data_IF_073407593361
#
_entry.id   IF_073407593361
#
_cell.length_a   1.000
_cell.length_b   1.000
_cell.length_c   1.000
_cell.angle_alpha   90.00
_cell.angle_beta   90.00
_cell.angle_gamma   90.00
#
_symmetry.space_group_name_H-M   'P 1'
#
loop_
_entity.id
_entity.type
_entity.pdbx_description
1 polymer ?
#
# COMPACT_ATOMS: atom_id res chain seq x y z
N UNK A 1 10.78 -0.01 -17.22
CA UNK A 1 11.61 0.00 -16.42
C UNK A 1 11.03 0.79 -14.82
N UNK A 2 11.24 -0.16 -13.73
CA UNK A 2 10.93 0.10 -12.53
C UNK A 2 12.02 1.56 -12.66
N UNK A 3 11.65 2.37 -11.75
CA UNK A 3 12.97 3.44 -11.36
C UNK A 3 13.00 3.28 -10.18
N UNK A 4 14.11 3.16 -9.49
CA UNK A 4 14.88 3.64 -8.52
C UNK A 4 15.50 5.06 -8.09
N UNK A 5 15.15 4.63 -6.51
CA UNK A 5 15.54 6.39 -5.87
C UNK A 5 16.10 5.84 -4.23
N UNK A 6 17.08 6.65 -3.57
CA UNK A 6 17.55 6.63 -2.62
C UNK A 6 17.71 7.98 -2.74
N UNK A 7 16.91 7.98 -0.96
CA UNK A 7 16.91 9.63 -0.49
C UNK A 7 17.21 9.29 1.07
N UNK A 8 17.61 10.42 1.32
CA UNK A 8 18.51 10.70 2.68
C UNK A 8 18.27 11.81 3.64
N UNK A 9 17.69 12.26 4.80
CA UNK A 9 17.60 13.29 5.33
C UNK A 9 16.82 13.02 6.46
N UNK A 10 16.10 14.42 6.94
CA UNK A 10 14.68 14.50 7.51
C UNK A 10 14.01 14.42 6.77
N UNK A 11 12.55 13.92 7.43
CA UNK A 11 11.26 13.84 6.24
C UNK A 11 11.24 14.63 5.32
N UNK A 12 11.69 16.36 5.46
CA UNK A 12 11.50 17.24 4.40
C UNK A 12 12.44 16.90 3.42
N UNK A 13 14.03 16.57 3.95
CA UNK A 13 14.86 16.70 3.27
C UNK A 13 14.17 15.08 2.24
N UNK A 14 13.47 14.00 2.64
CA UNK A 14 13.34 13.15 1.76
C UNK A 14 12.03 13.43 0.54
N UNK A 15 10.84 14.05 1.41
CA UNK A 15 9.88 14.53 0.45
C UNK A 15 10.54 15.64 -0.41
N UNK A 16 11.47 16.35 -0.24
CA UNK A 16 12.00 17.44 -1.34
C UNK A 16 12.88 16.48 -2.30
N UNK A 17 13.60 15.62 -2.07
CA UNK A 17 13.98 14.72 -2.99
C UNK A 17 13.36 13.47 -3.82
N UNK A 18 12.12 13.41 -3.37
CA UNK A 18 10.90 12.68 -4.13
C UNK A 18 10.25 13.59 -4.77
N UNK A 19 10.16 14.42 -4.54
CA UNK A 19 9.14 15.63 -5.28
C UNK A 19 9.66 16.46 -6.56
N UNK A 20 11.54 16.87 -5.90
CA UNK A 20 12.21 16.93 -6.98
C UNK A 20 12.25 15.59 -8.24
N UNK A 21 12.56 14.83 -7.61
CA UNK A 21 12.80 13.31 -8.57
C UNK A 21 11.41 13.48 -9.84
N UNK A 22 10.16 13.17 -9.26
CA UNK A 22 8.62 13.13 -9.22
C UNK A 22 7.92 14.24 -10.31
N UNK A 23 9.03 15.37 -10.19
CA UNK A 23 8.23 16.79 -10.39
C UNK A 23 7.48 17.05 -11.77
N UNK A 24 7.80 16.43 -12.52
CA UNK A 24 6.73 15.99 -14.25
C UNK A 24 5.52 15.50 -13.96
N UNK A 25 5.65 13.78 -13.56
CA UNK A 25 4.97 13.05 -12.86
C UNK A 25 3.88 13.61 -12.22
N UNK A 26 4.41 13.92 -10.82
CA UNK A 26 3.41 15.02 -9.56
C UNK A 26 2.69 16.00 -10.39
N UNK A 27 3.10 16.74 -11.17
CA UNK A 27 2.25 17.81 -11.87
C UNK A 27 1.31 17.00 -12.93
N UNK A 28 1.36 16.22 -13.17
CA UNK A 28 0.46 15.30 -14.51
C UNK A 28 -0.45 14.81 -13.62
N UNK A 29 -0.27 14.40 -12.79
CA UNK A 29 -0.84 13.70 -12.00
C UNK A 29 -2.08 14.78 -11.27
N UNK A 30 -1.37 15.52 -10.59
CA UNK A 30 -1.82 16.67 -9.89
C UNK A 30 -2.81 17.68 -10.66
N UNK A 31 -2.81 17.47 -12.49
CA UNK A 31 -3.43 18.08 -14.01
C UNK A 31 -4.61 17.55 -13.53
N UNK A 32 -4.83 16.21 -13.76
CA UNK A 32 -5.21 15.28 -13.98
C UNK A 32 -6.54 15.15 -12.98
N UNK A 33 -6.38 14.82 -11.70
CA UNK A 33 -6.78 15.81 -10.71
C UNK A 33 -7.69 16.93 -10.09
N UNK A 34 -7.08 17.63 -10.69
CA UNK A 34 -6.79 19.15 -10.57
C UNK A 34 -8.55 19.66 -9.81
N UNK A 35 -9.54 19.68 -10.91
CA UNK A 35 -11.02 19.62 -10.47
C UNK A 35 -11.46 19.27 -9.53
N UNK A 36 -11.23 17.92 -9.26
CA UNK A 36 -11.34 17.30 -7.86
C UNK A 36 -11.14 17.91 -7.05
N UNK A 37 -9.23 18.10 -6.98
CA UNK A 37 -8.76 18.60 -5.53
C UNK A 37 -9.08 20.05 -5.33
N UNK A 38 -9.89 21.29 -6.46
CA UNK A 38 -10.52 22.52 -5.96
C UNK A 38 -11.68 21.90 -5.56
N UNK A 39 -12.75 21.34 -6.14
CA UNK A 39 -14.22 21.09 -5.30
C UNK A 39 -13.85 20.58 -4.19
N UNK A 40 -13.02 19.73 -3.55
CA UNK A 40 -12.85 19.55 -2.50
C UNK A 40 -12.37 20.45 -1.67
N UNK A 41 -11.54 21.09 -1.87
CA UNK A 41 -10.58 22.12 -0.97
C UNK A 41 -12.09 23.48 -0.96
N UNK A 42 -12.72 23.36 -1.71
CA UNK A 42 -13.95 24.68 -1.46
C UNK A 42 -14.51 23.86 -0.28
N UNK A 43 -15.18 23.19 -1.02
CA UNK A 43 -16.25 21.80 0.10
C UNK A 43 -16.37 21.65 1.48
N UNK A 44 -15.13 21.36 1.97
CA UNK A 44 -14.64 20.09 2.71
C UNK A 44 -13.15 21.04 3.42
N UNK A 45 -13.31 22.30 3.32
CA UNK A 45 -11.98 23.29 4.25
C UNK A 45 -12.21 22.77 5.43
N UNK A 46 -12.94 22.86 5.92
CA UNK A 46 -13.07 22.95 7.91
C UNK A 46 -12.84 20.88 7.97
N UNK A 47 -12.95 20.46 7.00
CA UNK A 47 -12.57 18.96 7.48
C UNK A 47 -11.52 18.52 6.98
N UNK A 48 -10.61 19.57 5.89
CA UNK A 48 -9.12 19.41 6.07
C UNK A 48 -8.21 19.93 6.89
N UNK A 49 -8.57 21.04 6.91
CA UNK A 49 -7.63 21.65 8.38
C UNK A 49 -8.22 21.00 9.59
N UNK A 50 -9.09 20.42 10.09
CA UNK A 50 -9.26 19.53 10.70
C UNK A 50 -8.33 18.11 11.11
N UNK A 51 -8.57 17.41 10.20
CA UNK A 51 -7.59 16.36 9.85
C UNK A 51 -6.04 16.90 9.59
N UNK A 52 -5.60 17.49 9.19
CA UNK A 52 -4.17 18.71 9.31
C UNK A 52 -3.87 18.83 10.77
N UNK A 53 -4.85 19.54 11.37
CA UNK A 53 -4.68 19.86 12.85
C UNK A 53 -4.45 18.36 14.07
N UNK A 54 -5.04 17.19 13.07
CA UNK A 54 -4.94 15.91 14.04
C UNK A 54 -3.37 15.48 13.49
N UNK A 55 -3.23 15.32 12.80
CA UNK A 55 -2.12 14.76 12.24
C UNK A 55 -1.04 15.42 12.44
N UNK A 56 -0.69 17.05 12.52
CA UNK A 56 0.40 17.56 13.42
C UNK A 56 0.55 17.62 15.07
N UNK A 57 -0.52 16.85 15.27
CA UNK A 57 -0.42 16.29 16.90
C UNK A 57 0.02 14.93 16.69
N UNK A 58 -0.22 14.03 15.81
CA UNK A 58 0.18 12.57 15.74
C UNK A 58 1.55 12.40 15.18
N UNK A 59 1.56 12.43 13.92
CA UNK A 59 2.97 12.62 13.40
C UNK A 59 2.72 13.44 11.93
N UNK A 60 3.65 15.11 13.18
CA UNK A 60 4.18 16.03 12.43
C UNK A 60 5.18 16.04 11.66
N UNK A 61 6.20 14.92 11.73
CA UNK A 61 6.97 14.48 10.09
C UNK A 61 6.47 14.39 9.12
N UNK A 62 5.09 13.35 9.01
CA UNK A 62 4.62 13.35 7.78
C UNK A 62 4.03 14.60 7.01
N UNK A 63 3.41 15.57 7.79
CA UNK A 63 3.24 16.64 6.69
C UNK A 63 4.23 17.62 6.25
N UNK A 64 5.49 17.20 7.48
CA UNK A 64 6.70 17.98 6.38
C UNK A 64 7.70 16.81 5.43
N UNK A 65 7.58 15.61 5.20
CA UNK A 65 7.34 14.93 4.03
C UNK A 65 6.37 15.87 2.97
N UNK A 66 5.50 15.71 3.24
CA UNK A 66 4.34 16.18 2.02
C UNK A 66 4.55 17.81 1.90
N UNK A 67 5.44 18.94 2.69
CA UNK A 67 5.77 19.60 2.44
C UNK A 67 7.02 19.93 1.48
N UNK A 68 8.02 18.75 1.89
CA UNK A 68 8.85 18.36 1.19
C UNK A 68 8.57 18.38 -0.68
N UNK A 69 7.50 17.28 -0.62
CA UNK A 69 7.35 16.87 -1.56
C UNK A 69 6.99 17.86 -2.24
N UNK A 70 6.01 18.67 -2.14
CA UNK A 70 5.54 19.62 -2.84
C UNK A 70 6.31 20.53 -3.09
N UNK A 71 7.16 21.59 -2.15
CA UNK A 71 8.45 21.89 -2.67
C UNK A 71 9.12 22.01 -4.16
N UNK A 72 9.46 20.46 -3.90
CA UNK A 72 10.32 19.65 -4.40
C UNK A 72 9.64 19.30 -6.08
N UNK A 73 9.00 19.35 -6.07
CA UNK A 73 7.44 19.05 -7.11
C UNK A 73 7.46 20.95 -7.76
N UNK A 74 7.53 21.92 -7.01
CA UNK A 74 7.00 23.04 -7.41
C UNK A 74 5.33 23.51 -7.67
N UNK A 75 4.56 22.44 -6.50
CA UNK A 75 3.01 22.57 -6.55
C UNK A 75 2.81 22.85 -5.41
N UNK A 76 0.95 23.02 -5.55
CA UNK A 76 0.13 23.33 -4.40
C UNK A 76 0.38 22.31 -3.02
N UNK A 77 1.26 22.56 -1.90
CA UNK A 77 0.52 21.45 -0.67
C UNK A 77 -0.27 20.71 -0.74
N UNK A 78 -1.61 21.64 -0.55
CA UNK A 78 -2.83 21.01 -0.57
C UNK A 78 -3.20 20.00 -1.16
N UNK A 79 -2.50 20.19 -2.39
CA UNK A 79 -2.98 19.05 -3.88
C UNK A 79 -2.13 17.63 -3.39
N UNK A 80 -1.21 18.00 -2.73
CA UNK A 80 -0.45 16.62 -2.35
C UNK A 80 -0.91 16.21 -1.06
N UNK A 81 -2.03 17.09 -0.55
CA UNK A 81 -2.14 16.70 0.93
C UNK A 81 -3.56 16.12 0.35
N UNK A 82 -4.17 16.47 -0.17
CA UNK A 82 -5.20 15.80 -0.45
C UNK A 82 -4.70 13.94 -1.76
N UNK A 83 -3.96 14.41 -2.13
CA UNK A 83 -3.46 12.87 -2.98
C UNK A 83 -3.26 12.02 -1.94
N UNK A 84 -2.77 12.31 -0.88
CA UNK A 84 -2.48 11.54 0.61
C UNK A 84 -3.77 11.06 1.31
N UNK A 85 -4.79 12.04 0.91
CA UNK A 85 -5.95 11.43 1.59
C UNK A 85 -6.91 11.10 0.63
N UNK A 86 -7.07 9.51 0.50
CA UNK A 86 -8.07 9.31 -0.84
C UNK A 86 -9.00 9.14 -0.23
N UNK A 87 -9.36 8.81 1.13
CA UNK A 87 -10.64 8.70 2.24
C UNK A 87 -11.92 10.02 1.37
N UNK A 88 -11.42 11.12 0.88
CA UNK A 88 -11.87 12.64 0.42
C UNK A 88 -12.19 12.95 -0.70
N UNK A 89 -10.96 11.85 -1.16
CA UNK A 89 -11.13 12.17 -3.17
C UNK A 89 -11.74 10.68 -3.44
N UNK A 90 -12.03 9.95 -3.02
CA UNK A 90 -12.86 8.60 -3.31
C UNK A 90 -11.61 8.25 -4.15
N UNK A 91 -10.59 7.75 -3.94
CA UNK A 91 -9.75 7.29 -4.67
C UNK A 91 -9.15 5.78 -4.63
N UNK A 92 -9.59 4.42 -5.32
CA UNK A 92 -9.15 3.08 -4.91
C UNK A 92 -8.60 1.90 -5.77
N UNK A 93 -7.81 1.81 -5.29
CA UNK A 93 -6.44 0.93 -6.34
C UNK A 93 -6.75 -0.75 -6.30
N UNK A 94 -6.82 -1.64 -6.99
CA UNK A 94 -6.52 -3.11 -6.82
C UNK A 94 -5.60 -3.94 -6.49
N UNK A 95 -5.58 -4.99 -5.54
CA UNK A 95 -4.40 -5.42 -5.49
C UNK A 95 -4.58 -6.97 -5.05
N UNK A 96 -3.91 -8.06 -5.07
CA UNK A 96 -3.93 -9.47 -5.14
C UNK A 96 -2.63 -10.22 -3.58
N UNK A 97 -3.06 -10.41 -2.90
CA UNK A 97 -1.75 -10.74 -1.70
C UNK A 97 -1.90 -12.33 -1.75
N UNK A 98 -1.05 -13.21 -2.06
CA UNK A 98 -0.79 -14.44 -1.54
C UNK A 98 0.29 -14.71 -0.34
N UNK A 99 0.21 -15.27 0.58
CA UNK A 99 1.13 -16.45 1.25
C UNK A 99 1.33 -17.65 0.78
N UNK A 100 2.48 -18.28 1.23
CA UNK A 100 2.43 -19.74 1.05
C UNK A 100 3.47 -20.06 2.28
N UNK A 101 3.11 -20.72 3.23
CA UNK A 101 4.13 -21.15 4.30
C UNK A 101 3.71 -22.94 4.67
N UNK A 102 4.43 -23.31 4.53
CA UNK A 102 4.91 -24.97 4.49
C UNK A 102 6.34 -25.24 4.72
N UNK A 103 6.34 -26.64 4.61
CA UNK A 103 7.47 -27.12 5.73
C UNK A 103 9.23 -26.25 4.92
N UNK A 104 8.70 -26.64 3.60
CA UNK A 104 9.59 -26.26 2.20
C UNK A 104 9.47 -24.77 2.08
N UNK A 105 8.52 -23.83 2.40
CA UNK A 105 8.51 -22.61 1.46
C UNK A 105 8.11 -21.88 2.57
N UNK A 106 8.71 -20.34 2.17
CA UNK A 106 7.72 -19.58 2.79
C UNK A 106 7.95 -18.29 2.39
N UNK A 107 6.77 -17.34 1.78
CA UNK A 107 6.87 -16.44 0.56
C UNK A 107 5.86 -15.67 0.75
N UNK A 108 5.83 -14.48 -0.17
CA UNK A 108 4.79 -13.60 -0.04
C UNK A 108 4.91 -13.43 -1.23
N UNK A 109 3.56 -13.08 -2.06
CA UNK A 109 3.74 -12.51 -3.55
C UNK A 109 2.58 -11.49 -3.33
N UNK A 110 2.80 -10.36 -4.06
CA UNK A 110 1.08 -9.31 -4.29
C UNK A 110 1.54 -8.56 -5.94
N UNK A 111 0.34 -8.48 -6.22
CA UNK A 111 0.15 -7.59 -7.15
C UNK A 111 -0.38 -5.99 -6.93
N UNK A 112 0.32 -5.27 -7.13
CA UNK A 112 -0.13 -3.63 -7.02
C UNK A 112 -0.95 -3.34 -8.39
N UNK A 113 -2.42 -3.09 -8.59
CA UNK A 113 -3.11 -2.92 -9.68
C UNK A 113 -3.59 -1.53 -9.53
N UNK A 114 -3.24 -0.67 -10.30
CA UNK A 114 -3.95 0.78 -10.56
C UNK A 114 -4.14 0.83 -11.87
N UNK A 115 -5.12 2.29 -12.09
CA UNK A 115 -5.99 2.84 -13.19
C UNK A 115 -4.65 2.65 -14.27
N UNK A 116 -5.13 2.09 -15.48
CA UNK A 116 -4.56 1.56 -16.76
C UNK A 116 -4.21 2.69 -17.41
N UNK A 117 -4.45 4.30 -17.03
CA UNK A 117 -3.90 5.25 -17.55
C UNK A 117 -3.00 6.02 -17.01
N UNK A 118 -2.51 5.17 -15.81
CA UNK A 118 -0.91 5.61 -15.22
C UNK A 118 -0.14 4.50 -15.96
N UNK A 119 1.08 5.04 -15.95
CA UNK A 119 2.34 4.53 -16.59
C UNK A 119 3.42 3.69 -15.81
N UNK A 120 4.17 3.12 -16.09
CA UNK A 120 5.02 2.36 -15.50
C UNK A 120 5.74 3.50 -14.64
N UNK A 121 6.22 4.74 -15.43
CA UNK A 121 7.12 5.64 -15.17
C UNK A 121 6.23 6.73 -13.67
N UNK A 122 5.25 6.31 -13.54
CA UNK A 122 4.74 7.19 -12.38
C UNK A 122 5.12 6.07 -11.12
N UNK A 123 5.47 5.22 -10.89
CA UNK A 123 5.97 4.54 -9.61
C UNK A 123 7.70 4.46 -9.61
N UNK A 124 8.03 4.16 -8.54
CA UNK A 124 9.47 4.03 -7.60
C UNK A 124 9.52 2.90 -7.02
N UNK A 125 10.46 2.50 -6.32
CA UNK A 125 10.96 1.99 -5.80
C UNK A 125 12.03 2.43 -4.90
N UNK A 126 11.79 3.62 -4.05
CA UNK A 126 12.42 4.32 -3.17
C UNK A 126 12.74 3.45 -1.36
N UNK A 127 14.16 3.53 -1.58
CA UNK A 127 15.02 3.72 -0.39
C UNK A 127 14.66 4.85 0.33
N UNK A 128 14.40 4.79 1.88
CA UNK A 128 14.90 5.41 2.79
C UNK A 128 15.36 5.32 4.19
N UNK A 129 16.53 6.32 3.74
CA UNK A 129 17.39 6.45 4.93
C UNK A 129 17.45 7.88 5.62
N UNK A 130 16.37 7.76 6.94
CA UNK A 130 16.21 9.13 7.49
C UNK A 130 17.14 9.45 8.63
N UNK A 131 17.28 10.48 8.69
CA UNK A 131 18.37 11.01 10.16
C UNK A 131 18.30 10.53 11.59
N UNK A 132 16.74 10.01 11.47
CA UNK A 132 16.64 9.19 12.82
C UNK A 132 16.86 8.14 13.07
N UNK A 133 17.82 7.26 12.03
CA UNK A 133 18.32 6.07 11.98
C UNK A 133 16.89 4.92 11.23
N UNK A 134 15.51 5.85 10.97
CA UNK A 134 14.98 4.29 10.15
C UNK A 134 15.08 4.53 8.91
N UNK A 135 15.36 3.15 8.48
CA UNK A 135 15.98 2.68 6.98
C UNK A 135 14.86 1.58 6.19
N UNK A 136 13.93 1.99 5.09
CA UNK A 136 12.93 1.08 4.59
C UNK A 136 12.81 1.24 3.23
N UNK A 137 12.62 0.08 2.54
CA UNK A 137 12.24 0.51 0.66
C UNK A 137 10.79 0.52 0.80
N UNK A 138 10.14 1.10 0.19
CA UNK A 138 8.61 1.14 -0.16
C UNK A 138 8.67 1.53 -2.00
N UNK A 139 7.79 0.82 -2.62
CA UNK A 139 7.39 0.80 -3.92
C UNK A 139 6.23 1.60 -3.57
N UNK A 140 5.87 2.74 -4.03
CA UNK A 140 5.31 4.14 -4.58
C UNK A 140 4.60 4.89 -5.99
N UNK A 141 3.69 4.76 -5.63
CA UNK A 141 3.03 5.89 -6.55
C UNK A 141 3.78 7.49 -6.49
N UNK A 142 4.39 7.56 -6.76
CA UNK A 142 5.26 9.20 -6.92
C UNK A 142 4.11 10.29 -6.56
N UNK A 143 4.67 10.65 -5.39
CA UNK A 143 3.76 11.49 -4.67
C UNK A 143 2.66 11.33 -3.67
N UNK A 144 3.18 10.07 -3.14
CA UNK A 144 2.57 9.35 -2.20
C UNK A 144 3.20 8.86 -1.07
N UNK A 145 2.78 8.83 0.19
CA UNK A 145 3.88 8.16 1.46
C UNK A 145 4.29 7.03 0.89
N UNK A 146 4.91 6.89 1.78
CA UNK A 146 5.58 5.24 1.46
C UNK A 146 4.59 4.27 2.02
N UNK A 147 4.24 2.62 1.56
CA UNK A 147 3.61 1.76 2.26
C UNK A 147 2.22 1.83 2.27
N UNK A 148 1.94 2.11 0.70
CA UNK A 148 0.44 1.79 0.35
C UNK A 148 0.38 0.83 -0.30
N UNK A 149 1.17 0.17 -1.57
CA UNK A 149 1.34 -1.03 -1.79
C UNK A 149 2.69 -2.39 -1.23
N UNK A 150 3.49 -2.18 -1.28
CA UNK A 150 4.65 -2.93 -0.47
C UNK A 150 5.69 -2.45 -0.07
N UNK A 151 6.36 -3.14 0.65
CA UNK A 151 7.47 -1.85 1.72
C UNK A 151 8.37 -3.10 2.86
N UNK A 152 9.75 -2.38 3.00
CA UNK A 152 10.30 -3.78 3.89
C UNK A 152 10.62 -2.77 4.56
N UNK A 153 11.59 -3.18 5.89
CA UNK A 153 12.27 -2.42 6.62
C UNK A 153 13.39 -3.19 6.86
N UNK A 154 14.36 -2.53 8.05
CA UNK A 154 15.51 -3.23 8.58
C UNK A 154 15.63 -4.29 9.67
N UNK A 155 14.02 -3.52 10.62
CA UNK A 155 13.70 -4.84 11.27
C UNK A 155 12.74 -6.05 11.16
N UNK A 156 12.99 -6.30 9.61
CA UNK A 156 12.32 -7.40 8.96
C UNK A 156 11.16 -7.51 9.16
N UNK A 157 10.35 -6.44 8.71
CA UNK A 157 9.33 -6.27 8.55
C UNK A 157 8.76 -5.78 7.22
N UNK A 158 7.84 -7.33 6.45
CA UNK A 158 8.03 -7.18 5.33
C UNK A 158 6.48 -7.14 5.04
N UNK A 159 6.06 -5.85 4.44
CA UNK A 159 4.27 -5.57 4.50
C UNK A 159 3.80 -5.40 3.27
N UNK A 160 2.72 -6.00 2.73
CA UNK A 160 2.01 -5.98 1.61
C UNK A 160 0.28 -5.05 1.96
N UNK A 161 -0.15 -4.37 1.05
CA UNK A 161 -1.60 -3.28 1.54
C UNK A 161 -2.26 -3.63 0.44
N UNK A 162 -3.45 -4.19 0.71
CA UNK A 162 -4.67 -4.51 -0.08
C UNK A 162 -5.64 -3.53 0.06
N UNK A 163 -6.02 -2.58 -0.61
CA UNK A 163 -7.26 -1.39 -0.13
C UNK A 163 -8.57 -2.49 0.11
N UNK A 164 -9.55 -1.73 1.37
CA UNK A 164 -10.87 -2.42 1.32
C UNK A 164 -11.90 -1.62 1.39
N UNK A 165 -12.80 -1.71 0.36
CA UNK A 165 -13.75 -0.77 0.16
C UNK A 165 -14.68 -1.46 1.49
N UNK A 166 -15.76 -0.62 2.23
CA UNK A 166 -16.24 0.65 2.12
C UNK A 166 -15.03 1.72 2.68
N UNK A 167 -15.02 2.67 2.15
CA UNK A 167 -14.24 4.16 2.33
C UNK A 167 -15.32 4.48 3.23
N UNK A 168 -15.49 4.97 4.58
CA UNK A 168 -16.25 5.70 5.31
C UNK A 168 -15.20 6.57 6.45
N UNK A 169 -15.21 7.51 6.05
CA UNK A 169 -14.31 8.89 6.94
C UNK A 169 -15.82 9.44 7.73
N UNK A 170 -16.23 8.77 8.78
CA UNK A 170 -16.89 9.38 9.47
C UNK A 170 -16.21 10.59 10.56
N UNK A 171 -15.55 10.18 10.71
CA UNK A 171 -14.73 11.10 12.35
C UNK A 171 -13.19 11.58 11.34
N UNK A 172 -13.38 12.79 11.66
CA UNK A 172 -11.93 13.52 11.13
C UNK A 172 -10.80 13.41 12.19
N UNK A 173 -11.12 12.79 13.36
CA UNK A 173 -10.50 12.32 14.41
C UNK A 173 -9.18 11.29 14.46
N UNK A 174 -9.40 10.61 13.08
CA UNK A 174 -8.85 9.36 12.63
C UNK A 174 -7.85 9.81 11.77
N UNK A 175 -6.91 8.84 12.06
CA UNK A 175 -6.04 8.69 10.57
C UNK A 175 -6.35 8.62 9.34
N UNK A 176 -6.16 9.34 8.23
CA UNK A 176 -6.23 8.69 6.70
C UNK A 176 -5.03 7.51 6.54
N UNK A 177 -5.62 6.46 5.89
CA UNK A 177 -5.03 5.05 5.86
C UNK A 177 -3.48 5.17 5.12
N UNK A 178 -3.26 6.48 4.24
CA UNK A 178 -1.92 6.07 3.36
C UNK A 178 -0.79 6.89 5.04
N UNK A 179 -1.56 7.61 5.92
CA UNK A 179 -0.56 8.25 7.00
C UNK A 179 -0.48 6.85 8.18
N UNK A 180 -1.76 6.42 8.44
CA UNK A 180 -1.41 4.93 8.86
C UNK A 180 -0.69 4.26 8.58
N UNK A 181 -0.63 3.68 7.44
CA UNK A 181 0.46 3.03 6.24
C UNK A 181 1.83 3.37 6.28
N UNK A 182 2.14 5.06 6.34
CA UNK A 182 3.32 5.28 6.34
C UNK A 182 3.62 5.08 7.58
N UNK A 183 2.84 5.71 9.21
CA UNK A 183 3.70 4.77 10.02
C UNK A 183 3.63 3.60 10.56
N UNK A 184 3.13 2.89 9.76
CA UNK A 184 3.11 1.20 10.31
C UNK A 184 4.67 0.55 9.37
N UNK A 185 5.36 0.91 8.77
CA UNK A 185 6.35 0.31 7.94
C UNK A 185 7.90 1.14 9.56
N UNK A 186 7.39 2.06 9.73
CA UNK A 186 8.27 2.24 10.60
C UNK A 186 8.61 1.84 11.69
N UNK A 187 7.67 0.31 12.17
CA UNK A 187 7.71 -0.19 13.54
C UNK A 187 8.73 -1.50 13.60
N UNK A 188 9.21 -1.20 14.97
CA UNK A 188 10.39 -1.66 15.02
C UNK A 188 10.44 -3.35 15.48
N UNK A 189 8.77 -3.98 15.30
CA UNK A 189 8.40 -5.62 15.36
C UNK A 189 7.13 -5.84 14.74
N UNK A 190 7.31 -7.18 14.46
CA UNK A 190 5.79 -7.38 14.16
C UNK A 190 4.64 -7.32 15.15
N UNK A 191 5.36 -6.98 16.70
CA UNK A 191 4.91 -7.15 17.55
C UNK A 191 4.13 -5.58 17.52
N UNK A 192 5.07 -4.35 18.01
CA UNK A 192 4.81 -3.26 17.50
C UNK A 192 3.82 -3.24 16.95
N UNK A 193 3.87 -3.48 15.52
CA UNK A 193 3.04 -3.18 14.08
C UNK A 193 1.51 -3.49 14.53
N UNK A 194 1.41 -4.97 15.18
CA UNK A 194 0.19 -5.04 15.39
C UNK A 194 -0.15 -4.60 16.54
N UNK A 195 0.22 -4.10 17.62
CA UNK A 195 0.05 -3.25 18.62
C UNK A 195 -0.59 -2.15 18.51
N UNK A 196 0.21 -1.53 17.33
CA UNK A 196 -0.57 0.48 16.36
C UNK A 196 -1.18 -0.08 15.95
N UNK A 197 -1.77 -0.62 15.19
CA UNK A 197 -3.10 -0.77 14.57
C UNK A 197 -4.19 -1.32 15.08
N UNK A 198 -3.61 -1.96 16.25
CA UNK A 198 -5.27 -1.92 17.32
C UNK A 198 -5.58 -0.91 17.90
N UNK A 199 -4.53 0.02 18.27
CA UNK A 199 -4.45 1.28 19.42
C UNK A 199 -4.86 2.58 18.19
N UNK A 200 -4.61 2.44 16.94
CA UNK A 200 -4.96 3.57 16.22
C UNK A 200 -6.35 3.12 16.02
N UNK A 201 -7.12 4.55 15.67
CA UNK A 201 -8.12 4.44 14.49
C UNK A 201 -7.61 5.16 12.68
N UNK A 202 -8.69 4.36 12.13
CA UNK A 202 -7.94 5.13 10.45
C UNK A 202 -9.92 5.71 9.93
N UNK A 203 -9.50 6.20 8.83
CA UNK A 203 -10.46 6.88 8.46
C UNK A 203 -11.22 5.67 7.40
N UNK A 204 -10.88 4.93 7.05
CA UNK A 204 -11.28 3.93 6.03
C UNK A 204 -10.70 2.25 6.20
N UNK A 205 -10.39 1.38 5.22
CA UNK A 205 -9.91 0.22 5.62
C UNK A 205 -8.72 -0.23 4.47
N UNK A 206 -7.92 -1.06 5.22
CA UNK A 206 -6.79 -1.62 4.28
C UNK A 206 -6.69 -2.73 4.83
N UNK A 207 -6.28 -3.98 4.20
CA UNK A 207 -5.90 -5.30 4.67
C UNK A 207 -4.53 -5.28 4.53
N UNK A 208 -3.81 -5.35 5.71
CA UNK A 208 -2.09 -5.81 5.80
C UNK A 208 -1.59 -6.91 5.80
N UNK A 209 -0.96 -7.56 5.33
CA UNK A 209 0.06 -8.64 5.14
C UNK A 209 1.46 -8.63 5.90
N UNK A 210 1.38 -8.43 7.03
CA UNK A 210 2.67 -8.56 7.99
C UNK A 210 3.34 -9.92 7.82
N UNK A 211 4.90 -9.69 7.49
CA UNK A 211 5.61 -10.82 7.57
C UNK A 211 6.99 -10.49 8.46
N UNK A 212 7.27 -11.29 9.54
CA UNK A 212 8.43 -11.37 9.89
C UNK A 212 9.79 -11.92 8.99
N UNK A 213 10.30 -11.16 8.29
CA UNK A 213 11.04 -12.17 7.81
C UNK A 213 12.40 -13.15 9.04
N UNK A 214 12.66 -12.27 10.08
CA UNK A 214 13.60 -12.63 10.95
C UNK A 214 13.41 -13.83 11.61
N UNK A 215 11.68 -13.60 12.42
CA UNK A 215 11.77 -14.54 13.15
C UNK A 215 10.15 -15.64 12.26
N UNK A 216 10.48 -15.86 11.23
CA UNK A 216 9.48 -16.55 10.13
C UNK A 216 8.08 -16.89 10.46
N UNK A 217 7.12 -15.88 10.57
CA UNK A 217 5.82 -15.29 11.52
C UNK A 217 5.28 -14.45 10.18
N UNK A 218 3.89 -14.68 10.01
CA UNK A 218 2.77 -13.63 9.38
C UNK A 218 1.62 -13.81 10.11
N UNK A 219 1.08 -12.64 9.73
CA UNK A 219 -0.59 -12.42 10.23
C UNK A 219 -0.99 -11.50 8.95
N UNK A 220 -2.43 -12.03 9.07
CA UNK A 220 -3.50 -10.99 8.17
C UNK A 220 -4.16 -10.14 8.95
N UNK A 221 -4.14 -8.65 8.95
CA UNK A 221 -4.75 -7.94 9.75
C UNK A 221 -6.03 -7.11 8.43
N UNK A 222 -7.38 -7.30 8.84
CA UNK A 222 -7.91 -6.19 8.33
C UNK A 222 -8.42 -5.10 8.93
N UNK A 223 -8.25 -4.16 9.03
CA UNK A 223 -8.53 -2.94 9.85
C UNK A 223 -9.74 -1.80 8.98
N UNK A 224 -10.44 -1.66 9.84
CA UNK A 224 -11.65 -0.43 9.52
C UNK A 224 -12.01 0.51 10.40
N UNK A 225 -11.83 1.78 10.42
CA UNK A 225 -12.57 2.55 11.62
C UNK A 225 -11.54 2.54 12.51
N UNK A 226 -12.72 1.78 13.70
CA UNK A 226 -12.06 1.64 15.49
C UNK A 226 -11.90 -0.13 15.05
N UNK A 227 -11.98 -0.59 14.56
CA UNK A 227 -12.49 -2.35 14.16
C UNK A 227 -10.68 -3.30 13.82
N UNK A 228 -10.41 -3.75 14.31
CA UNK A 228 -8.75 -4.34 14.01
C UNK A 228 -9.02 -5.83 14.21
N UNK A 229 -9.11 -6.96 12.85
CA UNK A 229 -8.84 -8.32 12.63
C UNK A 229 -8.15 -8.78 12.81
N UNK A 230 -7.32 -9.33 13.56
CA UNK A 230 -5.34 -10.02 13.30
C UNK A 230 -5.78 -11.65 13.05
N UNK A 231 -5.33 -12.38 12.33
CA UNK A 231 -5.51 -13.74 12.16
C UNK A 231 -3.82 -14.00 11.70
N UNK A 232 -3.15 -15.12 12.68
CA UNK A 232 -1.73 -15.71 12.59
C UNK A 232 -2.20 -16.41 11.30
N UNK A 233 -0.95 -16.58 10.38
CA UNK A 233 -1.37 -17.27 8.97
C UNK A 233 -0.30 -18.46 10.00
N UNK A 234 -0.49 -19.73 9.31
CA UNK A 234 0.53 -20.66 9.83
C UNK A 234 0.61 -21.14 7.99
N UNK A 235 -0.53 -21.02 7.28
CA UNK A 235 -0.38 -22.31 6.00
C UNK A 235 -0.18 -21.71 5.09
N UNK A 236 -1.35 -21.06 3.99
CA UNK A 236 -2.23 -20.54 2.26
C UNK A 236 -2.88 -19.01 3.62
N UNK A 237 -2.67 -18.31 2.71
CA UNK A 237 -3.36 -17.34 3.04
C UNK A 237 -3.72 -16.38 1.53
N UNK A 238 -4.47 -15.77 1.12
CA UNK A 238 -4.65 -15.15 -0.12
C UNK A 238 -5.86 -13.71 0.31
N UNK A 239 -5.86 -12.85 -0.39
CA UNK A 239 -6.69 -11.96 0.01
C UNK A 239 -6.38 -10.76 -1.40
N UNK A 240 -7.65 -10.10 -1.21
CA UNK A 240 -8.38 -8.74 -2.43
C UNK A 240 -8.89 -7.86 -2.11
N UNK A 241 -9.78 -7.15 -2.63
CA UNK A 241 -10.24 -5.68 -2.28
C UNK A 241 -11.61 -5.87 -1.13
N UNK A 242 -11.64 -6.88 -0.47
CA UNK A 242 -13.24 -7.29 0.53
C UNK A 242 -12.53 -7.81 1.55
N UNK A 243 -13.12 -7.60 2.74
CA UNK A 243 -13.37 -8.16 3.90
C UNK A 243 -13.20 -9.98 3.53
N UNK A 244 -12.87 -10.49 4.30
CA UNK A 244 -12.78 -11.76 4.32
C UNK A 244 -12.48 -12.61 5.97
N UNK A 245 -12.19 -11.98 6.87
CA UNK A 245 -12.46 -11.79 8.05
C UNK A 245 -13.80 -11.50 8.92
N UNK A 246 -13.93 -12.93 9.30
CA UNK A 246 -15.13 -12.81 10.22
C UNK A 246 -15.45 -11.79 11.01
N UNK A 247 -15.08 -10.67 11.62
CA UNK A 247 -15.20 -9.95 12.18
C UNK A 247 -16.24 -9.08 11.26
N UNK A 248 -15.61 -9.01 10.24
CA UNK A 248 -16.20 -8.04 9.18
C UNK A 248 -17.20 -8.44 8.21
N UNK A 249 -16.98 -9.68 7.72
CA UNK A 249 -17.51 -10.22 6.66
C UNK A 249 -19.25 -10.09 7.01
N UNK A 250 -19.88 -10.28 8.10
CA UNK A 250 -21.16 -10.45 8.56
C UNK A 250 -21.59 -8.71 8.50
N UNK A 251 -21.30 -7.43 8.40
CA UNK A 251 -21.32 -6.16 8.34
C UNK A 251 -21.25 -6.52 6.91
N UNK A 252 -20.61 -6.37 5.91
CA UNK A 252 -19.65 -5.57 4.52
C UNK A 252 -20.25 -6.75 3.62
N UNK A 253 -20.72 -8.01 3.57
CA UNK A 253 -21.06 -9.01 2.74
C UNK A 253 -22.15 -8.72 1.25
N UNK A 254 -23.44 -7.69 1.69
CA UNK A 254 -24.23 -7.52 0.87
C UNK A 254 -24.57 -6.39 0.27
N UNK A 255 -23.00 -5.29 0.28
CA UNK A 255 -23.47 -3.46 -0.15
C UNK A 255 -22.49 -3.22 -0.97
N UNK A 256 -21.72 -4.10 -1.62
CA UNK A 256 -20.61 -3.62 -2.14
C UNK A 256 -20.42 -4.19 -3.29
N UNK A 257 -20.26 -3.54 -4.22
CA UNK A 257 -19.73 -4.05 -6.09
C UNK A 257 -18.05 -4.32 -5.95
N UNK A 258 -17.72 -5.16 -5.24
CA UNK A 258 -16.28 -5.89 -5.03
C UNK A 258 -15.29 -5.64 -6.52
N UNK A 259 -15.95 -5.30 -7.89
CA UNK A 259 -15.56 -5.50 -9.16
C UNK A 259 -14.72 -6.50 -9.27
N UNK A 260 -13.47 -7.20 -9.93
CA UNK A 260 -12.96 -8.36 -9.93
C UNK A 260 -12.41 -8.94 -8.65
N UNK A 261 -12.28 -8.15 -7.44
CA UNK A 261 -12.03 -8.74 -6.20
C UNK A 261 -12.41 -10.17 -5.76
N UNK A 262 -13.81 -10.81 -6.28
CA UNK A 262 -14.46 -12.00 -5.55
C UNK A 262 -13.77 -12.74 -6.60
N UNK A 263 -13.58 -12.50 -7.78
CA UNK A 263 -13.37 -13.64 -8.73
C UNK A 263 -11.70 -13.80 -8.44
N UNK A 264 -10.94 -12.78 -8.39
CA UNK A 264 -9.62 -13.05 -8.08
C UNK A 264 -9.66 -13.77 -6.60
N UNK A 265 -9.90 -13.79 -5.73
CA UNK A 265 -10.07 -14.40 -4.55
C UNK A 265 -10.38 -16.15 -4.92
N UNK A 266 -11.22 -16.13 -5.46
CA UNK A 266 -11.63 -17.40 -5.89
C UNK A 266 -10.52 -18.52 -6.75
N UNK A 267 -9.87 -17.44 -7.65
CA UNK A 267 -8.42 -17.76 -8.52
C UNK A 267 -7.44 -18.43 -7.80
N UNK A 268 -6.91 -17.79 -6.76
CA UNK A 268 -6.11 -17.75 -5.49
C UNK A 268 -6.59 -19.04 -4.66
N UNK A 269 -7.88 -19.32 -4.66
CA UNK A 269 -8.15 -20.16 -3.98
C UNK A 269 -7.79 -21.34 -4.85
N UNK A 270 -7.94 -21.80 -6.07
CA UNK A 270 -8.22 -22.80 -6.75
C UNK A 270 -6.29 -23.22 -7.30
N UNK A 271 -5.59 -21.92 -6.68
CA UNK A 271 -4.41 -22.87 -6.77
C UNK A 271 -4.16 -23.59 -5.53
N UNK A 272 -4.32 -23.39 -4.69
CA UNK A 272 -4.37 -24.10 -3.82
C UNK A 272 -4.15 -26.00 -3.78
N UNK A 273 -4.93 -26.37 -4.73
CA UNK A 273 -5.07 -27.85 -4.95
C UNK A 273 -4.26 -28.57 -5.96
N UNK A 274 -3.00 -27.90 -5.65
CA UNK A 274 -1.97 -28.21 -6.88
C UNK A 274 -0.51 -28.12 -6.42
N UNK A 275 0.41 -29.36 -6.57
CA UNK A 275 1.48 -29.85 -6.75
C UNK A 275 2.96 -28.98 -6.51
N UNK A 276 2.79 -28.22 -7.46
CA UNK A 276 3.75 -27.30 -7.67
C UNK A 276 3.22 -25.63 -6.89
N UNK A 277 2.82 -25.53 -5.88
CA UNK A 277 1.95 -24.30 -5.88
C UNK A 277 3.10 -23.02 -5.96
N UNK A 278 4.66 -22.81 -5.49
CA UNK A 278 5.31 -21.98 -5.82
C UNK A 278 5.29 -21.15 -6.87
N UNK A 279 5.63 -21.89 -8.42
CA UNK A 279 5.34 -21.61 -9.29
C UNK A 279 4.05 -21.72 -10.21
N UNK A 280 3.34 -22.07 -9.81
CA UNK A 280 2.04 -21.84 -10.37
C UNK A 280 1.24 -20.27 -10.16
N UNK A 281 1.64 -20.11 -8.68
CA UNK A 281 1.14 -18.67 -7.97
C UNK A 281 2.08 -18.04 -8.32
N UNK A 282 3.64 -17.57 -8.23
CA UNK A 282 4.07 -17.20 -9.50
C UNK A 282 3.81 -16.70 -10.82
N UNK A 283 3.47 -18.12 -11.83
CA UNK A 283 3.29 -17.90 -13.05
C UNK A 283 1.65 -17.52 -12.93
N UNK A 284 0.89 -17.33 -12.38
CA UNK A 284 -0.84 -16.77 -11.99
C UNK A 284 -0.74 -14.98 -11.58
N UNK A 285 0.03 -14.66 -10.95
CA UNK A 285 0.32 -13.40 -10.38
C UNK A 285 1.04 -12.72 -11.75
N UNK A 286 2.02 -13.28 -12.35
CA UNK A 286 3.41 -12.60 -13.12
C UNK A 286 2.08 -12.75 -14.55
N UNK A 287 1.41 -13.52 -15.10
CA UNK A 287 0.89 -13.50 -16.57
C UNK A 287 -1.03 -13.15 -16.24
N UNK A 288 -1.39 -14.02 -15.60
CA UNK A 288 -2.81 -14.28 -15.57
C UNK A 288 -3.62 -12.58 -15.21
N UNK A 289 -2.93 -11.77 -14.04
CA UNK A 289 -3.48 -10.69 -13.39
C UNK A 289 -2.94 -9.50 -14.13
N UNK A 290 -1.73 -10.01 -14.72
CA UNK A 290 -1.21 -8.89 -15.93
C UNK A 290 -2.18 -7.97 -17.07
N UNK A 291 -3.49 -8.51 -17.30
CA UNK A 291 -4.60 -7.65 -18.19
C UNK A 291 -5.88 -8.83 -18.39
N UNK A 292 -6.75 -7.60 -19.04
CA UNK A 292 -8.01 -7.51 -17.77
C UNK A 292 -8.36 -8.93 -17.41
N UNK A 293 -8.49 -9.31 -16.75
CA UNK A 293 -8.84 -10.96 -15.87
C UNK A 293 -10.08 -10.87 -15.77
N UNK A 294 -10.84 -9.70 -15.76
CA UNK A 294 -12.67 -9.58 -16.23
C UNK A 294 -12.51 -8.21 -17.17
N UNK A 295 -13.65 -8.57 -18.02
CA UNK A 295 -13.96 -7.50 -19.13
C UNK A 295 -14.30 -6.55 -18.38
N UNK A 296 -13.94 -5.01 -19.06
CA UNK A 296 -14.71 -3.91 -18.13
C UNK A 296 -13.55 -3.71 -16.93
N UNK A 297 -12.36 -4.04 -16.48
CA UNK A 297 -12.06 -3.42 -15.99
C UNK A 297 -10.72 -2.44 -16.29
N UNK A 298 -10.54 -1.41 -15.84
CA UNK A 298 -9.70 -0.63 -16.42
C UNK A 298 -8.49 -0.11 -15.73
N UNK A 299 -8.01 -1.30 -14.58
CA UNK A 299 -6.80 -1.59 -13.98
C UNK A 299 -5.64 -2.34 -14.63
N UNK A 300 -4.64 -1.99 -14.34
CA UNK A 300 -3.80 -2.74 -14.67
C UNK A 300 -2.51 -3.11 -13.69
N UNK A 301 -1.58 -4.15 -13.55
CA UNK A 301 -0.45 -4.72 -12.44
C UNK A 301 0.51 -3.95 -13.17
N UNK A 302 1.10 -2.93 -12.06
CA UNK A 302 2.83 -2.15 -12.39
C UNK A 302 3.47 -2.82 -11.73
N UNK A 303 3.37 -3.78 -10.88
CA UNK A 303 3.86 -4.64 -10.30
C UNK A 303 3.54 -5.56 -9.30
N UNK A 304 4.76 -7.02 -9.65
CA UNK A 304 4.47 -8.35 -8.95
C UNK A 304 5.64 -7.83 -7.96
N UNK A 305 5.70 -8.09 -6.30
CA UNK A 305 6.28 -8.67 -5.52
C UNK A 305 5.97 -10.13 -5.21
N UNK A 306 7.45 -10.51 -5.03
CA UNK A 306 7.70 -11.60 -4.70
C UNK A 306 9.19 -11.66 -3.39
N UNK A 307 8.26 -12.01 -2.30
CA UNK A 307 9.67 -11.86 -1.09
C UNK A 307 9.26 -13.18 -0.44
N UNK A 308 11.02 -14.40 -0.80
CA UNK A 308 10.95 -14.96 -0.40
C UNK A 308 11.80 -15.27 0.97
N UNK A 309 11.36 -15.80 2.05
CA UNK A 309 11.71 -15.20 3.38
C UNK A 309 12.77 -16.17 4.34
N UNK A 310 12.44 -17.48 3.75
CA UNK A 310 13.49 -18.14 3.45
C UNK A 310 15.27 -17.83 2.87
N UNK A 311 15.00 -17.39 1.76
CA UNK A 311 16.13 -17.21 1.06
C UNK A 311 16.63 -15.70 1.43
N UNK A 312 15.10 -14.76 1.83
CA UNK A 312 15.54 -13.18 2.04
C UNK A 312 15.86 -12.53 1.26
N UNK A 313 15.15 -13.26 -0.06
CA UNK A 313 15.17 -12.08 -1.00
C UNK A 313 13.70 -11.48 -1.55
N UNK A 314 14.00 -10.45 -2.65
CA UNK A 314 12.92 -9.57 -2.87
C UNK A 314 13.17 -9.67 -4.22
N UNK A 315 11.96 -10.32 -5.34
CA UNK A 315 12.13 -9.72 -6.66
C UNK A 315 10.75 -9.07 -6.96
N UNK A 316 11.13 -7.99 -7.62
CA UNK A 316 10.13 -7.51 -8.45
C UNK A 316 10.20 -6.88 -9.86
N UNK A 317 8.53 -7.34 -10.27
CA UNK A 317 8.76 -7.58 -11.18
C UNK A 317 7.70 -6.11 -11.46
N UNK A 318 7.92 -5.90 -13.59
CA UNK A 318 6.37 -5.24 -14.02
C UNK A 318 5.95 -6.22 -15.54
N UNK A 319 5.65 -4.89 -16.14
CA UNK A 319 4.97 -5.41 -17.47
C UNK A 319 6.02 -5.59 -18.18
N UNK A 320 7.00 -4.83 -17.90
CA UNK A 320 8.43 -4.94 -19.37
C UNK A 320 9.20 -6.10 -19.20
N UNK A 321 9.02 -7.00 -17.82
CA UNK A 321 9.34 -8.03 -17.80
C UNK A 321 11.23 -7.85 -16.67
N UNK A 322 10.99 -6.45 -16.54
CA UNK A 322 12.39 -6.14 -16.05
C UNK A 322 12.10 -6.86 -14.23
N UNK A 323 13.27 -7.50 -13.94
CA UNK A 323 13.18 -7.69 -12.43
C UNK A 323 14.91 -6.98 -11.82
N UNK A 324 13.75 -6.76 -10.72
CA UNK A 324 14.94 -5.91 -9.35
C UNK A 324 14.78 -7.22 -8.28
N UNK A 325 16.25 -7.65 -8.15
CA UNK A 325 16.41 -8.01 -7.01
C UNK A 325 16.99 -7.40 -5.87
N UNK A 326 16.43 -7.70 -4.23
CA UNK A 326 17.12 -7.08 -3.09
C UNK A 326 16.93 -8.33 -2.07
N UNK A 327 17.43 -7.47 -1.28
CA UNK A 327 17.32 -8.29 0.21
C UNK A 327 16.75 -8.09 1.00
N UNK A 328 15.82 -8.56 1.83
CA UNK A 328 14.93 -8.40 3.07
C UNK A 328 15.79 -8.86 4.15
#
# INVERSE_FOLDING_TARGET
MIRELTVTGSYFDVGYQIGSFGRKIIKQLLQKNRKIFETVLNKKRLQIEKTQKFIQKKAPYLLEELRGIAMGAKVNYNFIFLRNFPEITNSSGGCTTVLIKNKKDFFVAHNEDEDDSLINENFALIQFNLKNGLRYNSFVLIGELPNNAFSWNMAGIFCCVDTIVPFNCDNLSYLPRYFESALLIEQASLKNAIQFLKKNRNCSGFHYLLADTLNKKAVSIEKSGKTTSVKKINNFFYHTNHHIHNKFSKKYTNKENFGTSKARLAICASLLNKNDYQEQVIKTLTTKFKRPFIKNDSRKTFATVICDINKKNIKIFNDDEDVILKKC
#
